data_IF_487654390193
#
_entry.id   IF_487654390193
#
_cell.length_a   1.000
_cell.length_b   1.000
_cell.length_c   1.000
_cell.angle_alpha   90.00
_cell.angle_beta   90.00
_cell.angle_gamma   90.00
#
_symmetry.space_group_name_H-M   'P 1'
#
loop_
_entity.id
_entity.type
_entity.pdbx_description
1 polymer ?
#
# COMPACT_ATOMS: atom_id res chain seq x y z
N UNK A 1 4.08 -42.80 6.48
CA UNK A 1 3.75 -42.40 5.00
C UNK A 1 3.00 -41.19 4.99
N UNK A 2 3.68 -39.85 4.75
CA UNK A 2 2.82 -38.71 4.63
C UNK A 2 2.06 -38.59 3.81
N UNK A 3 1.56 -38.24 2.66
CA UNK A 3 0.99 -38.16 1.51
C UNK A 3 1.37 -36.86 0.92
N UNK A 4 2.27 -36.61 -0.31
CA UNK A 4 3.21 -36.06 -1.37
C UNK A 4 1.66 -35.25 -1.35
N UNK A 5 1.64 -33.76 -1.20
CA UNK A 5 0.60 -33.14 -1.61
C UNK A 5 0.75 -32.87 -3.30
N UNK A 6 0.08 -32.96 -4.35
CA UNK A 6 0.45 -32.74 -5.51
C UNK A 6 1.15 -31.87 -5.78
N UNK A 7 1.67 -31.38 -6.26
CA UNK A 7 2.40 -30.07 -7.07
C UNK A 7 1.10 -29.27 -8.03
N UNK A 8 0.83 -28.04 -7.30
CA UNK A 8 0.01 -27.09 -7.95
C UNK A 8 -0.03 -26.91 -9.61
N UNK A 9 -1.19 -26.73 -10.41
CA UNK A 9 -0.48 -26.86 -11.90
C UNK A 9 -0.16 -25.59 -12.49
N UNK A 10 0.34 -25.37 -13.27
CA UNK A 10 1.22 -24.15 -13.68
C UNK A 10 0.27 -23.06 -14.08
N UNK A 11 -1.18 -23.48 -14.33
CA UNK A 11 -1.96 -22.40 -14.47
C UNK A 11 -2.27 -22.02 -13.07
N UNK A 12 -2.51 -22.72 -12.13
CA UNK A 12 -2.91 -21.59 -10.80
C UNK A 12 -1.91 -21.50 -10.53
N UNK A 13 -0.25 -21.64 -10.66
CA UNK A 13 0.86 -20.48 -10.14
C UNK A 13 0.51 -19.21 -10.83
N UNK A 14 0.17 -19.53 -12.11
CA UNK A 14 -0.04 -17.99 -13.18
C UNK A 14 -1.20 -17.02 -12.84
N UNK A 15 -2.32 -17.57 -12.11
CA UNK A 15 -3.50 -16.82 -11.18
C UNK A 15 -3.45 -16.48 -10.52
N UNK A 16 -2.10 -16.92 -9.47
CA UNK A 16 -1.94 -16.28 -8.14
C UNK A 16 -0.70 -15.78 -8.47
N UNK A 17 -0.04 -15.30 -9.13
CA UNK A 17 1.18 -14.54 -9.45
C UNK A 17 0.33 -12.86 -9.98
N UNK A 18 -0.76 -13.03 -10.75
CA UNK A 18 -1.39 -12.32 -11.36
C UNK A 18 -2.36 -11.37 -10.34
N UNK A 19 -3.03 -12.19 -9.68
CA UNK A 19 -3.58 -11.85 -8.54
C UNK A 19 -2.68 -11.04 -7.58
N UNK A 20 -1.68 -11.40 -7.31
CA UNK A 20 -0.81 -10.74 -6.25
C UNK A 20 -0.36 -9.48 -7.20
N UNK A 21 -0.15 -9.03 -8.36
CA UNK A 21 0.49 -8.02 -9.21
C UNK A 21 -0.79 -7.06 -9.13
N UNK A 22 -1.98 -7.61 -9.08
CA UNK A 22 -3.14 -6.64 -9.57
C UNK A 22 -3.60 -6.07 -7.92
N UNK A 23 -3.11 -6.98 -6.86
CA UNK A 23 -3.35 -6.26 -5.05
C UNK A 23 -2.03 -5.65 -5.29
N UNK A 24 -1.07 -5.73 -5.31
CA UNK A 24 -0.09 -4.74 -5.07
C UNK A 24 0.02 -3.38 -6.13
N UNK A 25 -0.52 -3.02 -7.20
CA UNK A 25 -0.65 -2.33 -8.23
C UNK A 25 -2.24 -1.56 -7.29
N UNK A 26 -3.00 -2.25 -6.86
CA UNK A 26 -4.46 -1.59 -5.89
C UNK A 26 -3.87 -0.82 -4.92
N UNK A 27 -2.76 -1.89 -3.68
CA UNK A 27 -2.74 -0.62 -2.61
C UNK A 27 -1.40 0.58 -2.92
N UNK A 28 -0.65 -0.14 -3.67
CA UNK A 28 0.10 1.12 -4.44
C UNK A 28 -0.98 2.61 -4.54
N UNK A 29 -2.12 2.69 -5.59
CA UNK A 29 -2.75 3.49 -5.74
C UNK A 29 -3.80 3.91 -5.18
N UNK A 30 -4.28 2.98 -3.58
CA UNK A 30 -4.64 2.92 -2.64
C UNK A 30 -3.93 4.10 -1.46
N UNK A 31 -2.37 3.56 -1.64
CA UNK A 31 -1.38 4.51 -0.78
C UNK A 31 -1.67 5.86 -1.13
N UNK A 32 -1.47 5.98 -2.20
CA UNK A 32 -1.28 7.85 -3.03
C UNK A 32 -2.46 8.58 -2.85
N UNK A 33 -3.91 7.71 -3.05
CA UNK A 33 -5.04 8.12 -3.02
C UNK A 33 -5.71 8.74 -1.78
N UNK A 34 -4.75 7.59 -0.61
CA UNK A 34 -5.14 7.81 0.85
C UNK A 34 -4.28 9.19 1.06
N UNK A 35 -3.23 9.35 0.75
CA UNK A 35 -2.29 10.35 1.11
C UNK A 35 -2.87 12.01 0.78
N UNK A 36 -3.47 11.36 -1.14
CA UNK A 36 -3.83 12.91 -1.59
C UNK A 36 -4.68 13.30 -0.51
N UNK A 37 -5.77 12.20 -0.56
CA UNK A 37 -7.01 12.50 0.50
C UNK A 37 -6.73 13.84 2.07
N UNK A 38 -5.54 12.98 2.13
CA UNK A 38 -5.13 13.52 3.90
C UNK A 38 -4.72 14.71 3.66
N UNK A 39 -4.03 15.49 2.84
CA UNK A 39 -3.48 16.73 2.10
C UNK A 39 -4.00 17.72 2.22
N UNK A 40 -5.03 17.08 0.77
CA UNK A 40 -6.16 17.68 0.28
C UNK A 40 -7.06 18.24 1.37
N UNK A 41 -7.76 17.61 2.47
CA UNK A 41 -8.19 17.26 3.72
C UNK A 41 -7.64 18.58 4.49
N UNK A 42 -6.70 18.32 4.67
CA UNK A 42 -5.86 19.43 5.94
C UNK A 42 -5.22 20.47 5.49
N UNK A 43 -5.25 20.72 4.25
CA UNK A 43 -4.94 21.99 3.56
C UNK A 43 -3.02 21.90 3.01
N UNK A 44 -2.35 20.84 3.41
CA UNK A 44 -0.93 20.70 3.45
C UNK A 44 -0.95 19.61 1.97
N UNK A 45 0.27 20.46 1.81
CA UNK A 45 1.31 19.95 0.60
C UNK A 45 -0.15 19.68 -0.71
N UNK A 46 -1.25 20.87 -0.93
CA UNK A 46 -1.43 20.94 -1.97
C UNK A 46 -1.06 22.37 -2.66
N UNK A 47 -0.21 22.65 -2.94
CA UNK A 47 0.81 23.38 -3.64
C UNK A 47 1.13 22.63 -5.13
N UNK A 48 1.68 23.41 -5.75
CA UNK A 48 2.43 22.51 -7.00
C UNK A 48 3.38 21.68 -6.67
N UNK A 49 4.37 21.41 -5.91
CA UNK A 49 5.31 21.30 -5.70
C UNK A 49 4.68 19.45 -4.71
N UNK A 50 3.68 19.79 -3.94
CA UNK A 50 2.87 18.90 -3.04
C UNK A 50 2.36 18.06 -4.36
N UNK A 51 1.66 18.15 -5.14
CA UNK A 51 1.28 17.44 -6.59
C UNK A 51 2.44 16.83 -7.05
N UNK A 52 3.71 17.90 -7.65
CA UNK A 52 4.26 17.51 -8.50
C UNK A 52 4.75 16.09 -8.06
N UNK A 53 5.28 16.21 -6.64
CA UNK A 53 5.81 15.31 -5.80
C UNK A 53 5.25 13.42 -5.57
N UNK A 54 3.99 13.92 -5.59
CA UNK A 54 2.84 13.13 -5.40
C UNK A 54 2.70 12.06 -7.15
N UNK A 55 2.80 13.05 -8.02
CA UNK A 55 2.66 12.66 -9.47
C UNK A 55 4.11 11.60 -9.79
N UNK A 56 4.94 12.24 -9.81
CA UNK A 56 6.26 11.44 -9.38
C UNK A 56 6.25 10.54 -9.00
N UNK A 57 5.89 10.58 -8.13
CA UNK A 57 6.15 9.26 -6.55
C UNK A 57 4.83 8.25 -7.67
N UNK A 58 3.65 8.43 -7.99
CA UNK A 58 2.55 7.55 -8.38
C UNK A 58 2.92 6.30 -9.37
N UNK A 59 3.77 6.56 -10.06
CA UNK A 59 4.51 5.26 -11.09
C UNK A 59 5.34 4.21 -10.86
N UNK A 60 6.91 5.09 -9.60
CA UNK A 60 7.30 4.18 -9.37
C UNK A 60 7.00 3.40 -7.94
N UNK A 61 6.09 4.15 -6.85
CA UNK A 61 5.29 3.80 -5.87
C UNK A 61 4.56 2.22 -6.49
N UNK A 62 3.59 2.78 -6.58
CA UNK A 62 2.44 1.59 -7.94
C UNK A 62 3.24 0.19 -7.99
N UNK A 63 4.33 0.20 -9.18
CA UNK A 63 5.29 -0.37 -9.46
C UNK A 63 6.31 -1.05 -7.80
N UNK A 64 6.51 -0.71 -7.09
CA UNK A 64 7.42 -1.51 -6.43
C UNK A 64 6.28 -2.07 -5.59
N UNK A 65 5.04 -1.43 -5.13
CA UNK A 65 4.18 -2.35 -4.58
C UNK A 65 3.31 -3.61 -5.27
N UNK A 66 3.27 -3.62 -6.55
CA UNK A 66 3.12 -5.03 -7.06
C UNK A 66 4.16 -5.12 -7.11
N UNK A 67 5.56 -5.01 -7.04
CA UNK A 67 7.00 -5.92 -7.34
C UNK A 67 7.15 -6.68 -5.82
N UNK A 68 6.75 -5.93 -5.00
CA UNK A 68 7.02 -6.67 -3.67
C UNK A 68 5.74 -7.76 -3.05
N UNK A 69 4.50 -7.61 -3.87
CA UNK A 69 3.47 -8.63 -3.96
C UNK A 69 3.65 -9.82 -4.80
N UNK A 70 4.46 -9.55 -5.73
CA UNK A 70 5.19 -10.51 -6.72
C UNK A 70 5.95 -11.35 -6.02
N UNK A 71 7.18 -10.51 -5.28
CA UNK A 71 8.46 -11.34 -5.13
C UNK A 71 7.66 -12.08 -3.82
N UNK A 72 6.83 -11.68 -2.65
CA UNK A 72 6.05 -12.34 -1.73
C UNK A 72 5.30 -13.47 -2.46
N UNK A 73 4.73 -13.59 -3.34
CA UNK A 73 4.19 -14.60 -4.05
C UNK A 73 4.88 -16.14 -4.50
N UNK A 74 5.93 -15.47 -5.23
CA UNK A 74 7.44 -16.21 -5.48
C UNK A 74 8.06 -17.10 -4.22
N UNK A 75 8.33 -16.36 -3.27
CA UNK A 75 9.20 -16.83 -1.96
C UNK A 75 7.87 -17.47 -1.42
N UNK A 76 6.67 -17.37 -1.53
CA UNK A 76 5.92 -18.54 -0.68
C UNK A 76 5.08 -19.87 -1.80
N UNK A 77 5.32 -19.81 -2.67
CA UNK A 77 4.94 -20.63 -3.96
C UNK A 77 4.45 -21.98 -3.09
N UNK A 78 5.71 -22.41 -2.56
CA UNK A 78 5.96 -23.68 -1.65
C UNK A 78 4.77 -23.73 -0.66
N UNK A 79 4.17 -23.09 -0.01
CA UNK A 79 3.47 -22.91 0.92
C UNK A 79 1.80 -22.69 0.50
N UNK A 80 0.72 -23.33 1.67
CA UNK A 80 -0.56 -23.27 1.09
C UNK A 80 -0.88 -22.10 0.15
N UNK A 81 -2.22 -22.14 -0.12
CA UNK A 81 -2.61 -20.84 -1.01
C UNK A 81 -3.25 -19.97 0.03
N UNK A 82 -3.58 -20.59 1.08
CA UNK A 82 -4.42 -19.62 1.81
C UNK A 82 -3.22 -18.58 2.38
N UNK A 83 -2.01 -19.18 2.83
CA UNK A 83 -1.13 -18.26 3.27
C UNK A 83 -0.50 -17.27 2.73
N UNK A 84 -0.46 -17.85 1.29
CA UNK A 84 0.03 -16.86 0.21
C UNK A 84 -0.60 -15.76 0.07
N UNK A 85 -2.38 -16.08 -0.19
CA UNK A 85 -3.47 -15.07 -0.63
C UNK A 85 -3.53 -13.88 0.49
N UNK A 86 -3.17 -14.38 2.06
CA UNK A 86 -3.22 -13.46 3.15
C UNK A 86 -2.30 -13.08 3.46
N UNK A 87 -0.46 -13.39 2.81
CA UNK A 87 0.37 -12.33 2.84
C UNK A 87 0.32 -11.51 1.81
N UNK A 88 0.55 -11.63 0.75
CA UNK A 88 -0.11 -10.83 -0.38
C UNK A 88 -1.00 -10.07 0.03
N UNK A 89 -2.01 -9.84 1.08
CA UNK A 89 -3.13 -8.92 0.98
C UNK A 89 -2.35 -8.22 1.86
N UNK A 90 -1.48 -9.06 3.44
CA UNK A 90 -1.25 -8.06 4.53
C UNK A 90 0.06 -7.50 4.01
N UNK A 91 0.97 -7.95 3.35
CA UNK A 91 2.10 -7.03 2.83
C UNK A 91 1.72 -5.83 2.68
N UNK A 92 1.31 -5.37 1.04
CA UNK A 92 1.03 -4.17 1.01
C UNK A 92 -0.01 -3.85 1.31
N UNK A 93 -1.30 -3.98 2.24
CA UNK A 93 -1.58 -3.19 3.49
C UNK A 93 -0.45 -2.72 4.17
N UNK A 94 -0.05 -3.34 4.51
CA UNK A 94 0.84 -2.71 5.37
C UNK A 94 1.77 -2.03 5.17
N UNK A 95 1.88 -1.84 4.16
CA UNK A 95 3.27 -0.91 3.18
C UNK A 95 2.32 0.25 2.66
N UNK A 96 0.78 0.12 2.70
CA UNK A 96 -0.46 1.44 2.29
C UNK A 96 -0.39 1.99 3.92
N UNK A 97 -0.26 1.83 4.97
CA UNK A 97 -0.43 2.28 6.45
C UNK A 97 1.00 2.96 6.86
N UNK A 98 2.47 1.86 6.17
CA UNK A 98 3.53 2.85 6.40
C UNK A 98 3.51 3.93 5.92
N UNK A 99 3.63 3.85 4.51
CA UNK A 99 3.75 4.60 3.57
C UNK A 99 2.77 5.69 4.13
N UNK A 100 1.34 5.73 4.55
CA UNK A 100 0.70 7.03 4.99
C UNK A 100 1.04 7.75 6.16
N UNK A 101 1.71 6.96 6.97
CA UNK A 101 2.44 7.25 8.55
C UNK A 101 4.10 8.11 8.70
N UNK A 102 4.21 8.05 6.81
CA UNK A 102 5.90 8.35 6.70
C UNK A 102 5.70 9.37 5.46
N UNK A 103 4.82 9.47 5.08
CA UNK A 103 4.48 10.63 3.57
C UNK A 103 3.38 11.13 3.74
N UNK A 104 2.13 10.31 4.21
CA UNK A 104 0.71 11.03 3.79
C UNK A 104 0.26 12.15 4.31
N UNK A 105 0.69 12.03 5.96
CA UNK A 105 0.07 13.58 7.05
C UNK A 105 1.41 14.81 6.53
N UNK A 106 2.59 14.35 6.55
CA UNK A 106 2.84 15.53 6.50
C UNK A 106 3.03 16.79 7.80
N UNK A 107 3.17 16.12 8.45
CA UNK A 107 4.16 16.33 10.72
C UNK A 107 4.82 17.61 9.89
N UNK A 108 4.48 18.75 10.66
CA UNK A 108 4.99 20.25 11.19
C UNK A 108 5.05 20.83 9.59
N UNK A 109 3.95 19.79 8.72
CA UNK A 109 4.00 21.03 7.04
C UNK A 109 2.46 22.09 7.65
N UNK A 110 2.84 23.85 7.18
CA UNK A 110 1.77 24.21 6.54
C UNK A 110 0.41 23.71 6.74
N UNK A 111 -0.72 23.72 7.02
CA UNK A 111 -1.90 23.16 6.71
C UNK A 111 -3.05 23.96 7.40
N UNK A 112 -4.39 23.71 7.39
CA UNK A 112 -5.50 24.52 7.40
C UNK A 112 -5.19 23.96 9.31
N UNK A 113 -5.25 24.80 10.13
CA UNK A 113 -5.07 24.34 11.53
C UNK A 113 -6.81 24.42 12.06
N UNK A 114 -7.96 24.44 11.79
CA UNK A 114 -9.28 24.51 11.92
C UNK A 114 -9.63 23.22 11.22
N UNK A 115 -9.10 22.64 10.28
CA UNK A 115 -9.36 21.02 9.75
C UNK A 115 -8.79 20.18 10.35
N UNK A 116 -7.02 20.23 10.73
CA UNK A 116 -6.06 18.95 11.18
C UNK A 116 -5.02 19.63 12.28
N UNK A 117 -4.83 19.11 13.28
CA UNK A 117 -4.13 19.38 14.27
C UNK A 117 -2.67 19.51 13.58
N UNK A 118 -1.38 19.91 13.78
CA UNK A 118 0.40 20.12 13.96
C UNK A 118 0.95 18.91 12.78
N UNK A 119 0.30 17.32 13.34
CA UNK A 119 1.07 16.53 12.95
C UNK A 119 -0.05 16.02 11.46
N UNK A 120 -1.01 17.15 10.99
CA UNK A 120 -2.11 16.84 9.60
C UNK A 120 -2.40 15.48 9.44
N UNK A 121 -2.63 14.88 10.77
CA UNK A 121 -3.59 13.60 10.32
C UNK A 121 -4.86 14.09 10.41
N UNK A 122 -5.77 13.54 9.56
CA UNK A 122 -7.45 13.66 9.56
C UNK A 122 -7.97 13.09 10.59
N UNK A 123 -9.30 13.48 11.13
CA UNK A 123 -10.02 13.01 11.97
C UNK A 123 -10.48 11.46 11.64
N UNK A 124 -10.98 11.47 10.33
CA UNK A 124 -11.28 10.01 9.80
C UNK A 124 -10.36 8.84 10.10
N UNK A 125 -8.76 9.21 10.13
CA UNK A 125 -8.02 8.26 10.19
C UNK A 125 -7.75 7.07 11.43
N UNK A 126 -7.84 6.06 11.55
CA UNK A 126 -8.31 5.45 12.69
C UNK A 126 -6.48 5.62 13.61
N UNK A 127 -7.29 6.37 14.99
CA UNK A 127 -6.05 7.07 16.03
C UNK A 127 -5.36 5.60 16.38
N UNK A 128 -5.41 4.15 16.28
CA UNK A 128 -4.77 3.06 16.32
C UNK A 128 -3.93 2.47 15.22
N UNK A 129 -3.81 3.63 14.29
CA UNK A 129 -2.56 3.33 13.32
C UNK A 129 -1.42 4.15 13.47
N UNK A 130 -0.57 3.62 12.71
CA UNK A 130 0.47 5.28 12.66
C UNK A 130 -0.02 5.92 11.76
N UNK A 131 0.34 7.45 12.06
CA UNK A 131 0.16 8.52 11.11
C UNK A 131 1.23 9.79 11.16
#
# INVERSE_FOLDING_TARGET
MTPRAAAPSRAKRFCIRVSAVLAGLAAGCAAIALAARAREYCGAGTDAGGRFELSLTLLPLTAAFATVALVVALLLDRRPVALQLGTVLVVPAGLTVLYFALRGTLDGYPGDPARCGPDNVPPWWPGWLPA
#
